data_IF_014183104468
#
_entry.id   IF_014183104468
#
_cell.length_a   1.000
_cell.length_b   1.000
_cell.length_c   1.000
_cell.angle_alpha   90.00
_cell.angle_beta   90.00
_cell.angle_gamma   90.00
#
_symmetry.space_group_name_H-M   'P 1'
#
loop_
_entity.id
_entity.type
_entity.pdbx_description
1 polymer ?
#
# COMPACT_ATOMS: atom_id res chain seq x y z
N UNK A 1 13.82 -17.76 10.96
CA UNK A 1 12.69 -16.35 11.11
C UNK A 1 13.17 -15.83 9.45
N UNK A 2 11.68 -15.69 9.49
CA UNK A 2 11.62 -15.33 7.95
C UNK A 2 11.44 -13.48 7.80
N UNK A 3 12.58 -13.12 7.76
CA UNK A 3 12.81 -11.50 7.17
C UNK A 3 11.63 -11.35 5.65
N UNK A 4 10.65 -10.92 6.17
CA UNK A 4 10.30 -10.05 5.02
C UNK A 4 10.92 -8.98 4.29
N UNK A 5 11.86 -9.45 3.24
CA UNK A 5 12.85 -8.48 2.53
C UNK A 5 11.43 -7.67 1.64
N UNK A 6 10.08 -7.22 1.76
CA UNK A 6 9.30 -6.75 0.72
C UNK A 6 8.43 -6.17 1.22
N UNK A 7 8.24 -4.92 1.30
CA UNK A 7 7.13 -4.23 2.10
C UNK A 7 5.63 -3.85 0.69
N UNK A 8 4.52 -4.13 1.40
CA UNK A 8 3.40 -3.87 0.45
C UNK A 8 3.19 -2.30 -0.02
N UNK A 9 2.11 -2.20 -0.98
CA UNK A 9 1.68 -1.26 -1.16
C UNK A 9 0.16 -0.52 -1.14
N UNK A 10 0.16 0.48 -0.82
CA UNK A 10 -1.39 1.23 -0.64
C UNK A 10 -1.88 1.31 -1.61
N UNK A 11 -2.81 0.88 -2.42
CA UNK A 11 -4.06 1.08 -3.54
C UNK A 11 -5.56 1.53 -3.16
N UNK A 12 -6.02 2.11 -3.91
CA UNK A 12 -7.74 1.99 -4.09
C UNK A 12 -8.13 0.72 -5.01
N UNK A 13 -8.94 0.23 -4.87
CA UNK A 13 -9.79 -0.60 -5.84
C UNK A 13 -10.70 0.49 -7.03
N UNK A 14 -10.93 0.42 -8.23
CA UNK A 14 -11.30 0.75 -9.07
C UNK A 14 -12.34 0.32 -9.59
N UNK A 15 -12.31 -1.22 -10.27
CA UNK A 15 -12.89 -1.66 -10.86
C UNK A 15 -12.59 -3.15 -11.46
N UNK A 16 -14.28 -3.93 -11.98
CA UNK A 16 -13.37 -4.80 -12.01
C UNK A 16 -13.81 -5.04 -13.57
N UNK A 17 -12.27 -5.71 -14.61
CA UNK A 17 -12.21 -5.76 -15.41
C UNK A 17 -12.38 -7.14 -16.05
N UNK A 18 -12.12 -7.32 -17.37
CA UNK A 18 -11.42 -8.48 -17.88
C UNK A 18 -10.00 -8.54 -19.35
N UNK A 19 -8.91 -9.05 -18.98
CA UNK A 19 -7.98 -9.04 -19.85
C UNK A 19 -7.79 -10.14 -20.64
N UNK A 20 -7.37 -9.89 -21.72
CA UNK A 20 -7.05 -11.24 -22.86
C UNK A 20 -5.39 -11.50 -22.14
N UNK A 21 -5.54 -12.97 -21.80
CA UNK A 21 -3.65 -13.40 -21.77
C UNK A 21 -3.64 -14.68 -22.38
N UNK A 22 -3.08 -14.69 -23.59
CA UNK A 22 -3.67 -15.46 -24.58
C UNK A 22 -4.29 -15.73 -25.39
N UNK A 23 -5.22 -16.97 -25.20
CA UNK A 23 -6.53 -17.07 -26.09
C UNK A 23 -7.27 -16.89 -24.75
N UNK A 24 -7.67 -16.62 -23.29
CA UNK A 24 -8.76 -16.61 -22.39
C UNK A 24 -8.64 -15.42 -21.97
N UNK A 25 -10.24 -15.32 -21.33
CA UNK A 25 -10.44 -14.48 -20.43
C UNK A 25 -10.22 -14.62 -19.03
N UNK A 26 -9.40 -13.39 -18.74
CA UNK A 26 -8.98 -13.69 -16.80
C UNK A 26 -9.87 -12.64 -16.46
N UNK A 27 -10.80 -12.47 -15.18
CA UNK A 27 -11.26 -11.41 -15.07
C UNK A 27 -10.36 -10.76 -13.85
N UNK A 28 -10.17 -9.64 -13.57
CA UNK A 28 -8.67 -8.65 -12.46
C UNK A 28 -9.71 -7.84 -12.30
N UNK A 29 -9.18 -7.19 -11.36
CA UNK A 29 -9.19 -6.11 -10.17
C UNK A 29 -8.52 -4.95 -10.65
N UNK A 30 -8.52 -4.07 -11.28
CA UNK A 30 -8.18 -2.78 -11.85
C UNK A 30 -8.14 -1.72 -10.26
N UNK A 31 -6.67 -1.86 -9.57
CA UNK A 31 -6.53 -1.16 -8.13
C UNK A 31 -5.23 0.06 -9.36
N UNK A 32 -5.71 1.48 -8.39
CA UNK A 32 -4.87 2.78 -8.44
C UNK A 32 -3.75 2.97 -7.35
N UNK A 33 -2.61 2.79 -7.43
CA UNK A 33 -1.56 2.90 -7.14
C UNK A 33 -1.44 4.47 -5.81
N UNK A 34 -1.78 4.48 -5.18
CA UNK A 34 -2.08 6.08 -4.11
C UNK A 34 -0.47 6.74 -4.09
N UNK A 35 -0.60 8.06 -4.37
CA UNK A 35 0.71 8.85 -3.89
C UNK A 35 1.05 8.73 -2.32
N UNK A 36 2.18 7.96 -1.96
CA UNK A 36 2.31 7.12 -0.99
C UNK A 36 3.97 7.50 -0.54
N UNK A 37 4.37 7.48 0.73
CA UNK A 37 5.31 7.62 1.40
C UNK A 37 5.91 6.68 2.63
N UNK A 38 7.30 6.57 3.12
CA UNK A 38 7.63 5.75 4.65
C UNK A 38 7.42 6.50 5.56
N UNK A 39 6.17 7.01 6.18
CA UNK A 39 6.83 7.95 7.62
C UNK A 39 7.61 8.01 8.90
N UNK A 40 7.74 6.11 9.12
CA UNK A 40 8.50 4.92 9.87
C UNK A 40 8.84 4.01 9.41
N UNK A 41 10.13 3.21 10.03
CA UNK A 41 10.52 2.31 10.41
C UNK A 41 10.33 1.67 11.84
N UNK A 42 9.88 0.62 11.51
CA UNK A 42 9.87 -0.05 13.22
C UNK A 42 10.93 -1.07 13.27
N UNK A 43 11.65 -1.20 14.41
CA UNK A 43 12.82 -1.72 14.81
C UNK A 43 12.40 -3.23 15.78
N UNK A 44 12.78 -4.12 15.60
CA UNK A 44 12.67 -5.41 16.79
C UNK A 44 13.17 -5.23 18.22
N UNK A 45 14.43 -3.81 18.42
CA UNK A 45 14.33 -3.26 19.49
C UNK A 45 13.66 -2.91 20.20
N UNK A 46 13.27 -1.61 19.32
CA UNK A 46 12.52 -0.54 20.20
C UNK A 46 10.59 -1.10 19.99
N UNK A 47 10.82 -1.44 19.38
CA UNK A 47 8.71 -2.01 18.78
C UNK A 47 8.47 -3.34 18.72
N UNK A 48 9.90 -4.52 18.94
CA UNK A 48 9.24 -5.90 18.97
C UNK A 48 8.98 -6.40 18.07
N UNK A 49 9.13 -5.56 16.67
CA UNK A 49 8.95 -6.18 15.54
C UNK A 49 9.34 -5.44 14.17
N UNK A 50 9.51 -5.90 12.96
CA UNK A 50 10.24 -5.23 11.89
C UNK A 50 8.67 -4.87 10.95
N UNK A 51 8.95 -3.47 10.43
CA UNK A 51 7.53 -2.76 9.86
C UNK A 51 8.21 -1.58 9.13
N UNK A 52 7.70 -1.61 8.01
CA UNK A 52 7.38 -0.43 6.89
C UNK A 52 6.16 0.75 7.10
N UNK A 53 6.13 2.07 8.06
CA UNK A 53 4.70 2.65 8.20
C UNK A 53 4.52 3.50 6.80
N UNK A 54 3.25 3.18 6.41
CA UNK A 54 3.79 4.11 4.81
C UNK A 54 2.73 4.81 5.41
N UNK A 55 2.55 6.03 4.96
CA UNK A 55 1.99 7.17 5.01
C UNK A 55 0.96 7.33 3.75
N UNK A 56 -0.29 7.41 3.62
CA UNK A 56 -1.29 7.59 1.82
C UNK A 56 -1.80 9.32 1.82
N UNK A 57 -1.66 9.62 0.87
CA UNK A 57 -2.28 11.09 0.75
C UNK A 57 -1.84 12.19 1.32
N UNK A 58 -2.14 13.18 0.54
CA UNK A 58 -1.09 14.52 1.47
C UNK A 58 -2.85 14.82 1.93
N UNK A 59 -2.48 15.02 3.60
CA UNK A 59 -3.61 16.03 3.76
C UNK A 59 -3.61 17.58 3.78
N UNK A 60 -3.99 18.06 2.70
CA UNK A 60 -4.25 19.45 2.57
C UNK A 60 -4.05 20.08 3.97
N UNK A 61 -2.95 21.38 5.11
CA UNK A 61 -3.62 21.29 6.21
C UNK A 61 -4.86 21.91 6.57
N UNK A 62 -5.97 21.26 6.55
CA UNK A 62 -6.85 21.79 7.34
C UNK A 62 -7.90 20.97 8.59
N UNK A 63 -6.97 20.75 9.38
CA UNK A 63 -7.28 20.39 10.70
C UNK A 63 -6.53 21.40 11.75
N UNK A 64 -6.70 22.24 12.02
CA UNK A 64 -6.67 23.25 13.34
C UNK A 64 -7.83 21.87 14.24
N UNK A 65 -6.58 21.20 14.81
CA UNK A 65 -7.28 20.66 16.50
C UNK A 65 -7.68 21.55 17.19
N UNK A 66 -8.79 21.85 17.43
CA UNK A 66 -9.65 22.19 18.53
C UNK A 66 -9.97 21.62 19.81
#
# INVERSE_FOLDING_TARGET
>A
MYIMNKGGLMVTKKEMTKVWVEDKFLPVTLVKVLPQEIVRYKDTSKDGYTAAVIGVGKKTAKKTKK
#
